data_IF_022892249795
#
_entry.id   IF_022892249795
#
_cell.length_a   1.000
_cell.length_b   1.000
_cell.length_c   1.000
_cell.angle_alpha   90.00
_cell.angle_beta   90.00
_cell.angle_gamma   90.00
#
_symmetry.space_group_name_H-M   'P 1'
#
loop_
_entity.id
_entity.type
_entity.pdbx_description
1 polymer ?
#
# COMPACT_ATOMS: atom_id res chain seq x y z
N UNK A 1 8.74 6.81 -25.18
CA UNK A 1 9.60 6.29 -24.38
C UNK A 1 9.23 4.85 -24.36
N UNK A 2 7.71 4.79 -23.52
CA UNK A 2 7.19 3.28 -23.22
C UNK A 2 6.30 2.90 -24.79
N UNK A 3 6.18 1.13 -25.39
CA UNK A 3 5.92 0.96 -25.95
C UNK A 3 4.17 0.56 -25.01
N UNK A 4 3.36 -0.01 -25.97
CA UNK A 4 1.90 -0.97 -25.02
C UNK A 4 2.53 -1.87 -24.94
N UNK A 5 3.49 -2.39 -25.30
CA UNK A 5 3.92 -4.00 -24.84
C UNK A 5 4.78 -3.56 -23.16
N UNK A 6 5.51 -2.94 -23.56
CA UNK A 6 6.39 -2.42 -22.31
C UNK A 6 5.29 -2.08 -20.98
N UNK A 7 4.37 -1.27 -20.96
CA UNK A 7 3.19 -0.84 -20.33
C UNK A 7 2.64 -2.08 -19.80
N UNK A 8 2.01 -3.09 -20.66
CA UNK A 8 1.89 -4.40 -20.35
C UNK A 8 2.09 -5.37 -19.49
N UNK A 9 3.56 -5.29 -19.75
CA UNK A 9 4.83 -6.38 -19.07
C UNK A 9 4.65 -5.67 -17.72
N UNK A 10 4.86 -4.31 -17.36
CA UNK A 10 4.75 -3.64 -16.07
C UNK A 10 3.69 -3.75 -15.49
N UNK A 11 2.25 -3.53 -15.86
CA UNK A 11 1.25 -3.54 -15.07
C UNK A 11 0.73 -5.03 -14.62
N UNK A 12 0.49 -5.42 -15.74
CA UNK A 12 0.00 -6.57 -15.59
C UNK A 12 0.50 -7.91 -14.46
N UNK A 13 2.18 -7.96 -14.22
CA UNK A 13 2.46 -8.51 -13.01
C UNK A 13 2.27 -7.71 -11.83
N UNK A 14 2.19 -6.47 -11.71
CA UNK A 14 1.14 -5.71 -10.58
C UNK A 14 0.20 -5.96 -10.37
N UNK A 15 -0.85 -5.74 -11.12
CA UNK A 15 -2.18 -6.37 -10.44
C UNK A 15 -2.36 -7.69 -10.28
N UNK A 16 -1.59 -8.89 -10.76
CA UNK A 16 -1.55 -9.77 -10.27
C UNK A 16 -0.84 -9.88 -8.27
N UNK A 17 0.16 -9.42 -8.54
CA UNK A 17 0.91 -9.25 -7.20
C UNK A 17 -0.16 -8.53 -6.35
N UNK A 18 -1.23 -7.73 -6.91
CA UNK A 18 -1.77 -7.47 -5.47
C UNK A 18 -3.08 -8.13 -5.07
N UNK A 19 -3.62 -9.05 -6.48
CA UNK A 19 -4.51 -9.98 -5.98
C UNK A 19 -4.50 -10.84 -4.95
N UNK A 20 -2.76 -11.21 -5.32
CA UNK A 20 -2.37 -12.44 -4.44
C UNK A 20 -2.03 -11.94 -3.12
N UNK A 21 -1.94 -10.90 -2.78
CA UNK A 21 -1.52 -10.15 -1.85
C UNK A 21 -3.10 -10.70 -0.89
N UNK A 22 -3.75 -10.05 -1.56
CA UNK A 22 -5.34 -9.88 -0.75
C UNK A 22 -6.04 -11.32 -0.57
N UNK A 23 -5.55 -12.31 -1.16
CA UNK A 23 -5.71 -13.61 -1.14
C UNK A 23 -5.46 -14.53 -0.31
N UNK A 24 -3.75 -14.33 -0.17
CA UNK A 24 -2.78 -14.88 1.04
C UNK A 24 -3.17 -14.10 2.37
N UNK A 25 -3.47 -12.73 2.54
CA UNK A 25 -4.45 -12.23 3.63
C UNK A 25 -5.03 -13.18 3.70
N UNK A 26 -6.19 -13.49 3.16
CA UNK A 26 -7.18 -14.17 3.48
C UNK A 26 -7.53 -15.58 3.92
N UNK A 27 -6.49 -16.25 3.51
CA UNK A 27 -5.84 -17.62 3.74
C UNK A 27 -4.96 -17.56 5.43
N UNK A 28 -4.34 -16.75 4.95
CA UNK A 28 -3.83 -16.28 7.08
C UNK A 28 -5.01 -16.27 7.62
N UNK A 29 -5.88 -15.86 8.22
CA UNK A 29 -7.04 -15.09 8.29
C UNK A 29 -7.62 -16.51 8.93
N UNK A 30 -7.74 -17.49 7.79
CA UNK A 30 -8.78 -18.65 7.90
C UNK A 30 -7.96 -19.45 8.66
N UNK A 31 -6.47 -19.69 8.41
CA UNK A 31 -5.98 -20.61 9.34
C UNK A 31 -5.16 -20.21 10.82
N UNK A 32 -5.43 -18.76 11.06
CA UNK A 32 -5.07 -18.54 12.60
C UNK A 32 -6.60 -18.88 13.54
N UNK A 33 -8.09 -18.68 12.42
CA UNK A 33 -8.93 -19.00 12.82
C UNK A 33 -9.29 -20.36 13.32
N UNK A 34 -8.04 -21.38 13.13
CA UNK A 34 -8.42 -22.96 13.41
C UNK A 34 -7.50 -23.14 14.63
N UNK A 35 -7.26 -21.89 15.35
CA UNK A 35 -5.91 -21.65 16.33
C UNK A 35 -7.02 -21.74 17.65
N UNK A 36 -8.31 -20.71 17.38
CA UNK A 36 -9.19 -20.22 18.48
C UNK A 36 -8.83 -18.87 18.32
N UNK A 37 -10.56 -18.34 19.28
CA UNK A 37 -10.78 -16.75 19.46
C UNK A 37 -9.57 -15.83 20.01
N UNK A 38 -9.02 -16.55 20.77
CA UNK A 38 -7.84 -15.63 21.37
C UNK A 38 -6.54 -15.57 20.62
N UNK A 39 -6.19 -16.39 19.86
CA UNK A 39 -5.03 -15.85 18.53
C UNK A 39 -5.66 -15.55 17.47
N UNK A 40 -7.07 -15.35 17.14
CA UNK A 40 -7.40 -14.39 16.19
C UNK A 40 -7.15 -13.35 16.58
N UNK A 41 -7.74 -12.80 17.90
CA UNK A 41 -7.65 -11.66 18.56
C UNK A 41 -6.23 -10.85 18.57
N UNK A 42 -5.55 -11.74 19.48
CA UNK A 42 -4.08 -11.23 19.83
C UNK A 42 -3.65 -11.08 17.60
N UNK A 43 -3.48 -12.03 17.04
CA UNK A 43 -3.15 -11.78 15.70
C UNK A 43 -3.47 -10.46 15.08
N UNK A 44 -4.99 -10.17 15.05
CA UNK A 44 -5.63 -9.31 14.33
C UNK A 44 -5.25 -7.46 15.14
N UNK A 45 -4.73 -7.74 16.55
CA UNK A 45 -4.32 -6.25 17.30
C UNK A 45 -2.28 -6.40 16.54
N UNK A 46 -1.72 -6.89 16.59
CA UNK A 46 -0.68 -7.13 15.93
C UNK A 46 -0.78 -6.78 14.30
N UNK A 47 -1.34 -7.40 13.93
CA UNK A 47 -1.87 -6.98 12.55
C UNK A 47 -1.87 -5.37 12.11
N UNK A 48 -2.82 -4.92 12.93
CA UNK A 48 -2.93 -3.06 13.14
C UNK A 48 -1.68 -2.59 13.20
N UNK A 49 -0.52 -2.62 14.16
CA UNK A 49 0.56 -2.06 14.47
C UNK A 49 1.28 -2.43 13.14
N UNK A 50 1.28 -3.78 12.71
CA UNK A 50 2.23 -4.10 11.54
C UNK A 50 2.16 -3.69 10.05
N UNK A 51 0.44 -3.36 10.04
CA UNK A 51 0.13 -2.35 8.92
C UNK A 51 0.73 -0.98 8.79
N UNK A 52 0.67 -0.10 9.89
CA UNK A 52 1.55 0.97 9.80
C UNK A 52 2.11 0.69 9.96
N UNK A 53 3.13 -0.40 10.29
CA UNK A 53 5.06 -0.38 10.15
C UNK A 53 5.18 -0.32 8.32
N UNK A 54 4.39 -1.33 7.96
CA UNK A 54 4.89 -2.34 6.42
C UNK A 54 4.41 -0.63 5.46
N UNK A 55 3.06 -0.17 5.67
CA UNK A 55 2.94 1.42 5.12
C UNK A 55 3.96 2.49 5.22
N UNK A 56 4.84 2.45 6.01
CA UNK A 56 6.15 3.53 6.25
C UNK A 56 7.21 2.55 5.86
N UNK A 57 7.43 1.59 5.97
CA UNK A 57 8.76 1.33 5.18
C UNK A 57 8.19 0.90 3.19
N UNK A 58 7.22 0.49 2.71
CA UNK A 58 6.56 1.16 1.49
C UNK A 58 6.35 2.43 1.10
N UNK A 59 6.81 3.49 1.97
CA UNK A 59 6.13 4.79 1.58
C UNK A 59 7.88 5.04 1.62
N UNK A 60 8.66 4.60 2.26
CA UNK A 60 9.82 5.05 1.95
C UNK A 60 10.81 4.72 0.64
N UNK A 61 9.79 3.18 0.08
CA UNK A 61 10.37 2.07 -0.47
C UNK A 61 10.16 3.11 -1.91
N UNK A 62 8.76 3.91 -1.95
CA UNK A 62 8.39 5.14 -3.03
C UNK A 62 9.25 5.98 -3.09
N UNK A 63 9.82 6.67 -1.74
CA UNK A 63 10.81 7.85 -2.27
C UNK A 63 11.91 7.08 -3.18
N UNK A 64 12.31 6.14 -2.87
CA UNK A 64 13.52 5.41 -3.69
C UNK A 64 13.09 4.91 -4.91
N UNK A 65 12.11 4.51 -4.96
CA UNK A 65 11.40 4.29 -6.46
C UNK A 65 11.65 5.22 -7.38
N UNK A 66 10.80 6.88 -7.22
CA UNK A 66 10.65 8.07 -7.42
C UNK A 66 11.91 8.51 -7.84
N UNK A 67 12.84 8.80 -7.05
CA UNK A 67 14.42 8.86 -7.17
C UNK A 67 15.20 8.14 -8.25
N UNK A 68 14.87 7.09 -8.24
CA UNK A 68 15.71 5.71 -9.23
C UNK A 68 15.02 6.12 -10.85
N UNK A 69 14.01 6.48 -10.40
CA UNK A 69 12.95 6.29 -12.15
C UNK A 69 13.57 7.34 -12.27
N UNK A 70 13.76 8.83 -11.61
CA UNK A 70 14.02 10.42 -12.32
C UNK A 70 15.20 10.04 -12.74
N UNK A 71 16.32 9.41 -12.24
CA UNK A 71 18.01 9.33 -12.73
C UNK A 71 17.86 7.90 -13.96
N UNK A 72 17.06 7.30 -13.88
CA UNK A 72 17.09 6.42 -15.01
C UNK A 72 16.27 7.31 -16.38
N UNK A 73 15.26 7.73 -16.02
CA UNK A 73 15.16 8.53 -17.00
C UNK A 73 16.11 9.60 -17.80
N UNK A 74 16.60 9.79 -16.82
CA UNK A 74 18.56 10.68 -17.19
C UNK A 74 19.23 10.32 -17.80
N UNK A 75 19.26 8.97 -18.12
CA UNK A 75 20.49 7.90 -18.27
C UNK A 75 21.42 7.68 -17.37
N UNK A 76 21.00 7.95 -15.76
CA UNK A 76 22.39 8.72 -15.31
C UNK A 76 22.45 6.55 -14.38
N UNK A 77 23.16 5.92 -14.93
CA UNK A 77 22.47 4.43 -14.42
C UNK A 77 23.44 4.77 -13.06
N UNK A 78 24.44 4.98 -12.74
CA UNK A 78 25.42 5.72 -11.78
C UNK A 78 24.91 6.19 -10.73
N UNK A 79 24.29 7.19 -10.79
CA UNK A 79 23.54 7.98 -9.62
C UNK A 79 22.43 7.27 -8.99
N UNK A 80 21.36 6.56 -10.07
CA UNK A 80 20.27 5.71 -10.13
C UNK A 80 21.11 4.44 -8.69
N UNK A 81 21.72 3.76 -9.34
CA UNK A 81 22.30 2.94 -8.12
C UNK A 81 23.23 3.32 -6.65
N UNK A 82 23.38 4.38 -6.97
CA UNK A 82 23.67 5.11 -5.80
C UNK A 82 22.84 5.41 -4.65
N UNK A 83 21.49 6.05 -5.54
CA UNK A 83 20.03 6.03 -4.95
C UNK A 83 19.65 4.59 -4.42
N UNK A 84 19.95 3.25 -5.37
CA UNK A 84 19.42 2.13 -4.80
C UNK A 84 20.19 1.50 -3.39
N UNK A 85 21.42 2.43 -3.37
CA UNK A 85 22.02 1.53 -2.01
C UNK A 85 21.85 2.82 -1.07
N UNK A 86 21.28 3.61 -1.17
CA UNK A 86 21.38 4.26 -0.45
C UNK A 86 19.56 3.98 0.38
N UNK A 87 18.74 3.78 -0.63
CA UNK A 87 17.46 3.24 0.02
C UNK A 87 17.82 2.30 0.70
N UNK A 88 18.05 0.81 0.24
CA UNK A 88 18.32 -0.06 0.88
C UNK A 88 18.77 -0.22 2.84
N UNK A 89 19.72 0.79 2.27
CA UNK A 89 20.81 1.43 3.55
C UNK A 89 20.09 1.25 4.43
N UNK A 90 18.58 2.52 4.43
CA UNK A 90 18.21 3.48 4.58
C UNK A 90 17.13 2.48 5.05
N UNK A 91 16.08 2.09 4.35
CA UNK A 91 14.98 1.05 4.79
C UNK A 91 15.50 0.02 5.90
N UNK A 92 16.44 -0.69 5.58
CA UNK A 92 17.11 -1.59 6.40
C UNK A 92 17.79 -0.88 8.12
N UNK A 93 18.42 0.22 7.57
CA UNK A 93 18.40 0.72 9.42
C UNK A 93 17.28 0.74 10.37
N UNK A 94 16.65 1.49 9.35
CA UNK A 94 15.05 2.26 9.63
C UNK A 94 14.13 0.56 10.21
N UNK A 95 14.03 -0.34 9.84
CA UNK A 95 13.46 -1.59 10.15
C UNK A 95 14.22 -2.35 11.26
N UNK A 96 15.43 -2.42 11.21
CA UNK A 96 16.09 -3.17 12.20
C UNK A 96 15.97 -1.96 13.54
N UNK A 97 15.79 -0.56 13.33
CA UNK A 97 15.53 0.02 14.62
C UNK A 97 13.79 -0.30 15.31
N UNK A 98 12.98 -0.15 13.72
CA UNK A 98 12.11 -0.22 14.57
C UNK A 98 11.80 -2.07 15.11
N UNK A 99 12.21 -3.06 14.52
CA UNK A 99 12.18 -4.51 15.27
C UNK A 99 12.77 -4.37 16.15
N UNK A 100 14.01 -3.52 17.36
CA UNK A 100 14.45 -3.55 18.25
C UNK A 100 13.67 -3.04 19.31
N UNK A 101 13.10 -1.94 18.73
CA UNK A 101 12.08 -1.03 19.64
C UNK A 101 10.81 -1.88 19.90
N UNK A 102 10.18 -2.40 18.90
CA UNK A 102 9.17 -3.74 19.23
C UNK A 102 9.23 -4.78 20.52
N UNK A 103 10.96 -5.22 20.05
CA UNK A 103 11.74 -6.62 20.89
C UNK A 103 11.19 -5.99 22.00
N UNK A 104 12.16 -4.99 22.27
CA UNK A 104 12.38 -4.30 23.86
C UNK A 104 11.32 -4.14 24.39
N UNK A 105 10.59 -3.00 23.44
CA UNK A 105 8.63 -2.64 24.21
C UNK A 105 8.00 -3.54 23.93
N UNK A 106 8.04 -5.13 23.42
CA UNK A 106 7.00 -5.92 23.14
C UNK A 106 5.73 -5.59 23.73
N UNK A 107 5.48 -6.31 24.98
CA UNK A 107 4.09 -6.07 26.38
C UNK A 107 4.21 -4.49 26.46
N UNK A 108 5.32 -4.00 26.85
CA UNK A 108 4.85 -2.78 27.07
C UNK A 108 3.98 -1.75 25.70
N UNK A 109 4.36 -2.26 24.75
CA UNK A 109 3.72 -1.18 23.47
C UNK A 109 2.17 -1.96 23.20
N UNK A 110 2.40 -3.03 23.50
CA UNK A 110 0.98 -4.08 23.39
C UNK A 110 -0.07 -2.96 24.00
N UNK A 111 0.55 -3.40 25.49
CA UNK A 111 -0.37 -2.66 26.77
C UNK A 111 -0.57 -1.33 26.63
N UNK A 112 0.50 -0.76 26.13
CA UNK A 112 0.20 0.95 25.77
C UNK A 112 -0.86 1.22 24.68
N UNK A 113 -1.18 0.67 23.61
CA UNK A 113 -1.80 0.88 22.18
C UNK A 113 -3.20 0.49 22.85
N UNK A 114 -3.50 -0.91 23.52
CA UNK A 114 -4.65 -1.82 23.28
C UNK A 114 -5.31 -1.67 24.60
N UNK A 115 -4.45 -1.45 26.07
CA UNK A 115 -4.78 -1.13 27.35
C UNK A 115 -4.62 -2.52 28.03
N UNK A 116 -5.57 -3.21 28.94
CA UNK A 116 -5.92 -4.11 29.39
C UNK A 116 -6.53 -4.76 28.48
N UNK A 117 -6.15 -6.24 27.71
CA UNK A 117 -6.81 -7.27 27.02
C UNK A 117 -6.65 -8.66 28.19
N UNK A 118 -7.27 -9.67 28.02
CA UNK A 118 -7.78 -10.60 28.38
C UNK A 118 -5.85 -11.30 27.95
N UNK A 119 -5.31 -12.18 29.40
CA UNK A 119 -4.15 -12.80 29.53
C UNK A 119 -3.65 -13.59 28.03
N UNK A 120 -4.75 -14.34 28.12
CA UNK A 120 -4.67 -15.68 26.61
C UNK A 120 -4.39 -14.75 25.24
N UNK A 121 -4.98 -14.16 25.07
CA UNK A 121 -4.92 -13.15 24.10
C UNK A 121 -3.67 -12.22 24.25
N UNK A 122 -3.29 -11.60 24.93
CA UNK A 122 -1.87 -10.40 25.25
C UNK A 122 -0.99 -11.74 24.92
N UNK A 123 -0.89 -12.94 25.80
CA UNK A 123 -0.09 -14.52 25.07
C UNK A 123 0.48 -14.42 23.82
N UNK A 124 -0.73 -14.58 22.92
CA UNK A 124 -1.18 -14.79 21.43
C UNK A 124 -0.47 -13.69 20.27
N UNK A 125 -0.61 -12.21 21.22
CA UNK A 125 -0.15 -11.54 20.77
C UNK A 125 1.13 -11.04 20.84
N UNK A 126 1.88 -11.28 21.93
CA UNK A 126 3.23 -10.71 22.00
C UNK A 126 4.08 -12.24 21.89
N UNK A 127 3.75 -13.40 21.33
CA UNK A 127 4.35 -14.13 20.85
C UNK A 127 4.11 -13.62 18.74
N UNK A 128 3.20 -13.41 18.56
CA UNK A 128 3.08 -13.08 17.02
C UNK A 128 3.32 -11.41 16.79
N UNK A 129 3.59 -11.13 17.47
CA UNK A 129 4.22 -9.56 17.13
C UNK A 129 5.97 -9.83 17.27
N UNK A 130 6.47 -10.62 18.40
CA UNK A 130 8.33 -11.22 18.48
C UNK A 130 8.26 -11.16 16.96
N UNK A 131 7.30 -12.37 16.37
CA UNK A 131 7.72 -12.87 14.75
C UNK A 131 7.84 -12.04 14.21
N UNK A 132 6.71 -11.23 14.34
CA UNK A 132 6.19 -10.15 12.89
C UNK A 132 7.65 -9.18 13.19
N UNK A 133 7.83 -8.80 14.04
CA UNK A 133 9.35 -7.87 14.06
C UNK A 133 10.86 -8.09 13.45
N UNK A 134 10.92 -9.51 14.07
CA UNK A 134 11.72 -10.16 13.58
C UNK A 134 11.75 -10.18 12.09
N UNK A 135 10.61 -10.33 11.30
CA UNK A 135 10.42 -10.46 9.82
C UNK A 135 10.41 -9.02 8.94
N UNK A 136 10.60 -7.58 9.91
CA UNK A 136 10.45 -6.66 9.25
C UNK A 136 11.77 -6.20 8.62
N UNK A 137 12.90 -6.59 8.66
CA UNK A 137 14.20 -6.25 8.13
C UNK A 137 13.79 -7.16 6.90
N UNK A 138 13.61 -8.14 6.42
CA UNK A 138 13.69 -9.27 5.47
C UNK A 138 12.49 -8.17 4.61
N UNK A 139 11.27 -7.82 5.14
CA UNK A 139 10.28 -7.59 4.47
C UNK A 139 10.70 -6.46 3.72
N UNK A 140 11.57 -5.17 4.71
CA UNK A 140 11.90 -3.63 3.82
C UNK A 140 13.07 -3.94 2.83
N UNK A 141 13.62 -5.12 3.24
CA UNK A 141 14.34 -5.40 1.89
C UNK A 141 13.88 -5.86 0.42
N UNK A 142 12.90 -6.94 0.78
CA UNK A 142 11.92 -7.21 -0.38
C UNK A 142 11.77 -6.33 -0.95
N UNK A 143 10.62 -4.88 -0.07
CA UNK A 143 10.04 -4.10 -0.61
C UNK A 143 10.73 -2.87 -1.71
N UNK A 144 12.01 -2.48 -0.58
CA UNK A 144 12.84 -1.56 -1.39
C UNK A 144 13.65 -2.39 -2.57
N UNK A 145 13.92 -3.51 -3.03
CA UNK A 145 14.14 -4.33 -3.56
C UNK A 145 13.20 -4.31 -5.28
N UNK A 146 12.03 -4.77 -4.87
CA UNK A 146 10.62 -4.54 -5.81
C UNK A 146 10.40 -3.25 -6.32
N UNK A 147 10.51 -2.13 -5.63
CA UNK A 147 10.65 -1.06 -6.11
C UNK A 147 11.55 -0.68 -6.99
N UNK A 148 12.60 -0.79 -6.80
CA UNK A 148 13.65 -0.57 -7.79
C UNK A 148 13.78 -1.72 -9.04
N UNK A 149 13.67 -3.07 -8.94
CA UNK A 149 12.76 -3.60 -10.12
C UNK A 149 11.78 -2.81 -10.89
N UNK A 150 10.71 -2.61 -10.28
CA UNK A 150 9.74 -1.76 -10.75
C UNK A 150 10.32 -0.61 -11.43
N UNK A 151 10.80 0.35 -11.17
CA UNK A 151 11.65 1.83 -11.31
C UNK A 151 12.28 0.77 -12.80
N UNK A 152 12.81 -0.14 -12.86
CA UNK A 152 13.52 -0.10 -14.42
C UNK A 152 12.49 -1.01 -15.17
N UNK A 153 10.95 -1.09 -14.80
CA UNK A 153 10.49 -1.47 -15.74
C UNK A 153 9.78 -2.99 -15.71
N UNK A 154 10.41 -3.31 -14.57
CA UNK A 154 10.35 -5.24 -14.67
C UNK A 154 9.62 -5.69 -13.49
N UNK A 155 8.66 -5.78 -13.24
CA UNK A 155 7.53 -5.99 -12.33
C UNK A 155 8.07 -7.68 -11.95
N UNK A 156 8.03 -8.44 -12.92
CA UNK A 156 7.89 -9.66 -13.50
C UNK A 156 9.03 -10.49 -11.94
N UNK A 157 9.97 -9.76 -11.88
CA UNK A 157 11.02 -9.95 -10.81
C UNK A 157 10.28 -10.10 -9.01
N UNK A 158 9.77 -8.92 -9.11
CA UNK A 158 9.16 -9.05 -8.05
C UNK A 158 7.93 -10.07 -7.83
N UNK A 159 6.60 -10.05 -9.11
CA UNK A 159 5.86 -10.72 -8.64
C UNK A 159 6.45 -12.34 -8.49
N UNK A 160 7.23 -12.84 -9.03
CA UNK A 160 7.83 -14.29 -8.75
C UNK A 160 8.43 -14.32 -7.53
N UNK A 161 9.24 -13.66 -6.88
CA UNK A 161 9.53 -13.46 -5.46
C UNK A 161 8.68 -13.58 -4.67
N UNK A 162 7.57 -12.51 -4.86
CA UNK A 162 6.28 -12.81 -4.05
C UNK A 162 5.30 -13.84 -3.78
N UNK A 163 5.07 -14.44 -5.67
CA UNK A 163 4.51 -15.65 -5.32
C UNK A 163 5.46 -16.67 -4.61
N UNK A 164 6.49 -17.22 -4.43
CA UNK A 164 7.61 -17.84 -3.82
C UNK A 164 7.07 -17.56 -2.15
N UNK A 165 7.74 -16.01 -2.34
CA UNK A 165 7.02 -15.91 -0.62
C UNK A 165 5.96 -16.47 0.05
N UNK A 166 4.75 -15.84 -1.09
CA UNK A 166 3.63 -16.50 -0.22
C UNK A 166 3.22 -18.16 -0.70
N UNK A 167 3.96 -18.78 -1.43
CA UNK A 167 3.81 -20.24 -1.89
C UNK A 167 4.40 -20.93 0.09
N UNK A 168 5.39 -19.86 0.12
CA UNK A 168 6.21 -20.64 1.35
C UNK A 168 5.35 -20.38 2.62
N UNK A 169 4.93 -18.98 2.62
CA UNK A 169 3.98 -18.74 3.87
C UNK A 169 2.94 -19.74 3.76
N UNK A 170 2.10 -19.89 2.71
CA UNK A 170 0.67 -20.33 2.72
C UNK A 170 0.86 -22.13 3.03
N UNK A 171 1.82 -22.52 2.69
CA UNK A 171 2.62 -23.79 2.74
C UNK A 171 3.04 -24.15 4.46
N UNK A 172 3.65 -23.56 4.97
CA UNK A 172 4.59 -23.31 6.22
C UNK A 172 2.87 -22.95 7.22
N UNK A 173 2.22 -22.19 6.93
CA UNK A 173 1.53 -21.95 7.91
C UNK A 173 0.92 -22.92 7.70
N UNK A 174 0.04 -23.77 6.78
CA UNK A 174 -0.72 -25.07 6.48
C UNK A 174 0.11 -26.21 7.76
N UNK A 175 1.41 -26.16 7.20
CA UNK A 175 2.13 -27.59 7.97
C UNK A 175 2.12 -27.34 9.67
N UNK A 176 2.49 -25.75 10.10
CA UNK A 176 2.93 -25.48 11.30
C UNK A 176 1.23 -25.50 12.42
N UNK A 177 0.33 -25.25 11.33
CA UNK A 177 -0.82 -25.19 12.59
C UNK A 177 -1.79 -26.27 12.29
N UNK A 178 -1.65 -26.99 11.54
CA UNK A 178 -2.31 -28.12 10.96
C UNK A 178 -1.47 -29.47 11.25
N UNK A 179 -0.51 -29.81 11.00
CA UNK A 179 0.58 -30.49 11.43
C UNK A 179 1.04 -30.69 12.68
N UNK A 180 1.99 -29.72 12.92
CA UNK A 180 2.56 -29.52 14.06
C UNK A 180 1.98 -28.89 15.34
N UNK A 181 0.93 -28.22 14.79
CA UNK A 181 -0.14 -27.83 16.06
C UNK A 181 0.37 -27.01 17.25
N UNK A 182 1.43 -25.84 16.41
CA UNK A 182 2.32 -24.75 16.76
C UNK A 182 1.25 -23.61 17.01
N UNK A 183 0.07 -23.03 17.12
CA UNK A 183 -0.61 -22.64 17.79
C UNK A 183 -0.03 -21.01 17.03
N UNK A 184 -0.20 -20.05 17.68
CA UNK A 184 0.21 -18.84 16.60
C UNK A 184 1.45 -18.99 16.33
N UNK A 185 2.37 -19.17 16.80
CA UNK A 185 3.64 -19.81 16.48
C UNK A 185 3.70 -20.24 15.41
N UNK A 186 2.60 -21.16 14.56
CA UNK A 186 2.90 -22.07 13.30
C UNK A 186 2.19 -21.05 11.97
N UNK A 187 1.99 -19.87 12.84
CA UNK A 187 1.56 -18.83 11.68
C UNK A 187 2.26 -17.51 11.39
N UNK A 188 3.66 -17.12 12.55
CA UNK A 188 4.60 -16.14 12.87
C UNK A 188 5.76 -16.63 12.26
N UNK A 189 5.85 -17.64 12.38
CA UNK A 189 7.81 -18.67 11.76
C UNK A 189 7.52 -19.28 10.10
N UNK A 190 6.76 -19.41 10.30
CA UNK A 190 6.04 -19.10 8.37
C UNK A 190 6.16 -17.66 8.04
N UNK A 191 5.86 -16.81 8.27
CA UNK A 191 6.01 -15.46 8.01
C UNK A 191 7.34 -15.29 7.93
N UNK A 192 8.26 -15.32 8.92
CA UNK A 192 9.43 -14.67 9.38
C UNK A 192 10.00 -15.68 8.14
N UNK A 193 9.95 -16.61 7.82
CA UNK A 193 11.03 -17.49 7.07
C UNK A 193 10.55 -17.17 5.38
N UNK A 194 9.19 -17.18 5.26
CA UNK A 194 8.94 -16.59 3.79
C UNK A 194 9.37 -15.17 3.73
N UNK A 195 9.15 -14.06 4.17
CA UNK A 195 10.18 -12.93 4.33
C UNK A 195 11.67 -12.61 3.97
N UNK A 196 12.57 -13.50 4.84
CA UNK A 196 13.52 -14.09 5.47
C UNK A 196 14.00 -14.48 3.51
N UNK A 197 13.39 -15.36 2.73
CA UNK A 197 13.64 -16.21 1.55
C UNK A 197 13.13 -15.29 0.68
N UNK A 198 11.98 -14.12 0.75
CA UNK A 198 11.95 -13.13 -0.39
C UNK A 198 13.02 -12.42 -0.14
N UNK A 199 13.22 -11.75 0.92
CA UNK A 199 14.44 -10.34 0.95
C UNK A 199 15.65 -10.94 0.57
N UNK A 200 16.03 -12.21 0.88
CA UNK A 200 17.21 -12.77 0.39
C UNK A 200 17.66 -12.80 -0.69
N UNK A 201 16.65 -13.82 -1.37
CA UNK A 201 16.33 -13.98 -3.11
C UNK A 201 16.52 -12.55 -3.82
N UNK A 202 15.84 -11.93 -3.51
CA UNK A 202 15.40 -10.25 -4.18
C UNK A 202 17.23 -9.45 -4.28
N UNK A 203 17.74 -9.58 -2.88
CA UNK A 203 18.78 -9.01 -2.64
C UNK A 203 20.20 -9.27 -3.26
N UNK A 204 20.45 -11.03 -3.67
CA UNK A 204 20.91 -12.15 -4.53
C UNK A 204 20.75 -11.26 -6.05
N UNK A 205 19.21 -11.40 -6.40
CA UNK A 205 18.76 -10.44 -7.81
C UNK A 205 19.56 -9.12 -8.09
N UNK A 206 19.84 -8.50 -7.02
CA UNK A 206 19.67 -6.77 -7.23
C UNK A 206 21.25 -6.25 -7.56
N UNK A 207 22.16 -7.73 -7.09
CA UNK A 207 23.78 -7.62 -7.33
C UNK A 207 24.10 -7.80 -8.15
N UNK A 208 23.15 -8.22 -9.16
CA UNK A 208 24.10 -8.78 -10.60
C UNK A 208 24.54 -7.15 -11.47
N UNK A 209 25.44 -7.74 -11.60
CA UNK A 209 25.81 -6.19 -12.41
C UNK A 209 25.30 -5.95 -13.96
N UNK A 210 24.74 -6.88 -14.64
CA UNK A 210 24.37 -6.92 -15.57
C UNK A 210 22.68 -5.96 -15.76
N UNK A 211 22.24 -5.76 -14.32
CA UNK A 211 20.82 -4.66 -14.73
C UNK A 211 21.34 -3.31 -14.67
N UNK A 212 20.50 -2.23 -14.88
CA UNK A 212 20.54 -1.25 -15.25
C UNK A 212 20.78 -0.62 -13.88
N UNK A 213 19.84 -1.29 -12.95
CA UNK A 213 20.46 -0.58 -11.16
C UNK A 213 20.65 -2.10 -10.41
N UNK A 214 22.26 -1.88 -10.16
CA UNK A 214 22.89 -2.58 -9.82
C UNK A 214 23.25 -2.59 -7.99
N UNK A 215 23.11 -3.28 -7.44
CA UNK A 215 23.64 -3.11 -5.75
C UNK A 215 24.99 -3.97 -5.55
N UNK A 216 26.54 -2.48 -5.27
CA UNK A 216 27.35 -3.20 -5.45
C UNK A 216 27.92 -4.26 -3.99
N UNK A 217 28.61 -5.78 -4.48
CA UNK A 217 28.70 -6.82 -3.89
C UNK A 217 29.18 -5.93 -2.25
N UNK A 218 30.02 -5.40 -2.05
CA UNK A 218 30.47 -4.57 -1.33
C UNK A 218 29.66 -3.28 -0.84
N UNK A 219 28.80 -3.34 0.19
CA UNK A 219 27.82 -2.37 0.49
C UNK A 219 28.75 -1.62 1.31
N UNK A 220 28.93 -0.40 0.15
CA UNK A 220 29.73 0.72 0.86
C UNK A 220 29.00 1.11 2.25
N UNK A 221 29.21 1.54 3.08
CA UNK A 221 28.41 1.97 3.85
C UNK A 221 29.06 3.52 4.23
N UNK A 222 28.76 3.73 2.76
CA UNK A 222 29.29 5.35 2.50
C UNK A 222 27.63 5.90 2.42
N UNK A 223 27.37 6.79 3.34
CA UNK A 223 25.87 7.58 3.31
C UNK A 223 26.39 8.75 2.81
N UNK A 224 24.94 8.82 1.46
CA UNK A 224 25.21 9.92 0.89
C UNK A 224 24.16 10.86 1.24
N UNK A 225 24.31 11.78 2.14
CA UNK A 225 23.17 12.55 2.76
C UNK A 225 21.92 12.84 1.84
N UNK A 226 22.90 13.86 0.85
CA UNK A 226 21.96 14.26 -0.47
C UNK A 226 21.13 13.13 -1.01
N UNK A 227 21.39 12.34 -1.64
CA UNK A 227 20.61 11.22 -1.94
C UNK A 227 19.64 10.89 -0.86
N UNK A 228 19.70 10.46 0.15
CA UNK A 228 19.43 10.28 1.57
C UNK A 228 18.11 11.42 1.92
N UNK A 229 18.36 12.48 1.69
CA UNK A 229 17.25 13.41 1.30
C UNK A 229 16.51 13.47 0.62
N UNK A 230 17.08 13.43 -0.41
CA UNK A 230 16.21 13.22 -1.87
C UNK A 230 14.99 12.22 -1.91
N UNK A 231 15.16 10.83 -1.22
CA UNK A 231 14.75 9.69 -0.91
C UNK A 231 13.38 10.42 0.11
N UNK A 232 13.78 10.48 1.32
CA UNK A 232 13.17 11.08 2.79
C UNK A 232 11.97 12.15 1.76
N UNK A 233 12.36 13.09 1.75
CA UNK A 233 11.61 14.17 0.70
C UNK A 233 10.44 13.65 0.18
N UNK A 234 10.29 12.71 -0.85
CA UNK A 234 9.22 11.73 -0.82
C UNK A 234 8.90 10.81 -0.28
N UNK A 235 9.93 10.20 0.62
CA UNK A 235 8.90 8.94 1.60
C UNK A 235 8.80 8.92 2.87
N UNK A 236 8.79 10.75 3.14
CA UNK A 236 8.25 11.07 4.80
C UNK A 236 7.04 11.08 4.39
N UNK A 237 6.75 12.49 3.74
CA UNK A 237 5.48 13.33 3.43
C UNK A 237 4.40 11.70 2.92
N UNK A 238 5.01 10.95 1.55
CA UNK A 238 3.90 9.68 1.73
C UNK A 238 3.78 8.52 2.60
N UNK A 239 4.77 8.30 3.62
CA UNK A 239 4.30 7.63 5.50
C UNK A 239 3.73 8.62 6.05
N UNK A 240 3.40 9.70 6.18
CA UNK A 240 2.69 10.49 7.47
C UNK A 240 0.96 10.52 6.31
N UNK A 241 0.98 10.72 5.41
CA UNK A 241 -0.37 10.40 4.38
C UNK A 241 -1.32 8.47 4.23
N UNK A 242 0.03 8.03 4.86
CA UNK A 242 -0.31 6.70 4.50
C UNK A 242 -0.81 6.45 6.20
N UNK A 243 0.07 6.54 7.02
CA UNK A 243 0.04 6.53 8.67
C UNK A 243 -1.07 7.39 8.69
N UNK A 244 -1.55 9.02 8.21
CA UNK A 244 -2.45 9.65 8.66
C UNK A 244 -3.90 8.80 8.43
N UNK A 245 -4.13 8.00 7.06
CA UNK A 245 -5.45 7.47 6.03
C UNK A 245 -5.63 6.19 7.18
N UNK A 246 -4.17 5.47 7.88
CA UNK A 246 -4.59 4.19 8.82
C UNK A 246 -5.25 4.51 9.68
N UNK A 247 -5.12 5.74 10.46
CA UNK A 247 -5.97 5.88 12.24
C UNK A 247 -6.85 6.30 11.77
N UNK A 248 -7.13 7.28 10.57
CA UNK A 248 -8.27 7.82 10.29
C UNK A 248 -9.36 6.54 9.89
N UNK A 249 -8.98 5.93 9.34
CA UNK A 249 -9.87 4.04 9.10
C UNK A 249 -10.11 3.50 10.79
N UNK A 250 -9.47 3.75 11.36
CA UNK A 250 -9.55 3.20 12.56
C UNK A 250 -11.04 4.12 13.10
N UNK A 251 -10.56 4.94 13.56
CA UNK A 251 -11.54 5.88 13.88
C UNK A 251 -12.81 6.06 13.51
N UNK A 252 -13.14 5.79 12.13
CA UNK A 252 -13.75 5.50 11.36
C UNK A 252 -14.76 4.20 11.79
N UNK A 253 -14.14 2.93 11.93
CA UNK A 253 -14.39 1.95 12.19
C UNK A 253 -14.78 1.61 13.66
N UNK A 254 -14.66 2.41 14.50
CA UNK A 254 -14.86 2.96 15.71
C UNK A 254 -16.51 3.59 15.62
N UNK A 255 -16.83 4.32 14.98
CA UNK A 255 -17.97 4.96 14.81
C UNK A 255 -18.47 4.05 14.55
N UNK A 256 -18.49 3.29 13.26
CA UNK A 256 -19.33 2.12 12.89
C UNK A 256 -19.94 1.25 13.72
N UNK A 257 -19.16 0.48 15.06
CA UNK A 257 -18.80 -0.37 16.04
C UNK A 257 -20.06 0.54 16.92
N UNK A 258 -20.23 1.90 17.05
CA UNK A 258 -21.50 2.26 17.87
C UNK A 258 -22.97 1.86 17.06
N UNK A 259 -23.32 1.70 15.43
CA UNK A 259 -24.12 1.36 15.21
C UNK A 259 -24.78 0.26 15.26
N UNK A 260 -24.89 -0.78 15.89
CA UNK A 260 -24.98 -1.73 16.16
C UNK A 260 -24.65 -3.27 15.42
N UNK A 261 -24.77 -3.98 15.74
CA UNK A 261 -23.96 -5.61 15.27
C UNK A 261 -24.41 -5.68 13.44
N UNK A 262 -25.49 -5.24 12.98
CA UNK A 262 -25.75 -5.44 11.49
C UNK A 262 -25.07 -4.41 10.93
N UNK A 263 -24.98 -3.14 11.36
CA UNK A 263 -24.23 -2.08 10.50
C UNK A 263 -22.14 -2.43 10.63
N UNK A 264 -22.18 -3.53 11.56
CA UNK A 264 -20.88 -3.46 11.68
C UNK A 264 -20.53 -5.25 10.55
N UNK A 265 -21.40 -5.95 10.72
CA UNK A 265 -21.28 -7.07 10.05
C UNK A 265 -21.64 -6.73 8.30
N UNK A 266 -22.55 -5.65 8.05
CA UNK A 266 -22.91 -4.99 6.75
C UNK A 266 -21.39 -4.57 5.78
N UNK A 267 -21.14 -3.51 6.57
CA UNK A 267 -19.78 -2.95 6.82
C UNK A 267 -18.61 -3.90 6.42
N UNK A 268 -18.55 -4.65 7.63
CA UNK A 268 -17.02 -5.22 6.65
C UNK A 268 -17.14 -6.17 5.73
N UNK A 269 -18.25 -6.42 5.29
CA UNK A 269 -18.32 -7.76 4.51
C UNK A 269 -18.38 -6.92 2.96
N UNK A 270 -19.22 -5.58 2.79
CA UNK A 270 -19.00 -4.10 2.26
C UNK A 270 -17.46 -4.12 1.73
N UNK A 271 -16.99 -4.10 2.51
CA UNK A 271 -15.34 -3.20 2.63
C UNK A 271 -14.42 -4.60 1.98
N UNK A 272 -14.52 -5.67 2.62
CA UNK A 272 -13.80 -6.87 1.98
C UNK A 272 -14.55 -7.02 0.85
N UNK A 273 -15.37 -6.90 0.15
CA UNK A 273 -15.86 -6.94 -1.32
C UNK A 273 -15.44 -6.08 -2.36
N UNK A 274 -15.71 -4.64 -1.67
CA UNK A 274 -15.42 -3.63 -2.88
C UNK A 274 -13.67 -3.28 -2.67
N UNK A 275 -12.55 -3.94 -2.23
CA UNK A 275 -11.59 -4.08 -1.92
C UNK A 275 -10.64 -4.87 -3.49
N UNK A 276 -11.59 -5.49 -3.94
CA UNK A 276 -11.48 -6.43 -5.04
C UNK A 276 -11.84 -5.50 -5.98
N UNK A 277 -12.40 -4.48 -6.36
CA UNK A 277 -12.77 -3.53 -7.12
C UNK A 277 -11.63 -2.49 -7.69
N UNK A 278 -10.86 -1.91 -6.54
CA UNK A 278 -9.68 -0.91 -6.76
C UNK A 278 -8.12 -1.47 -6.69
N UNK A 279 -8.24 -2.90 -6.78
CA UNK A 279 -6.85 -3.59 -6.66
C UNK A 279 -6.92 -3.35 -7.74
N UNK A 280 -6.76 -3.57 -9.19
CA UNK A 280 -6.33 -2.94 -10.00
C UNK A 280 -5.63 -1.51 -10.52
N UNK A 281 -6.52 -1.11 -10.21
CA UNK A 281 -6.09 0.52 -9.78
C UNK A 281 -5.33 1.11 -9.08
N UNK A 282 -5.10 0.55 -8.06
CA UNK A 282 -3.69 0.58 -7.29
C UNK A 282 -2.19 0.20 -7.91
N UNK A 283 -2.72 -1.27 -8.73
CA UNK A 283 -1.14 -1.49 -9.52
C UNK A 283 -0.77 -0.67 -10.73
N UNK A 284 -1.97 -0.29 -11.00
CA UNK A 284 -1.83 0.95 -12.35
C UNK A 284 -0.69 2.06 -11.52
N UNK A 285 -1.93 2.83 -10.43
CA UNK A 285 -0.65 3.86 -9.55
C UNK A 285 0.08 3.71 -9.05
N UNK A 286 1.18 2.42 -8.86
CA UNK A 286 2.17 1.79 -8.79
C UNK A 286 3.11 2.22 -10.03
N UNK A 287 2.53 1.96 -11.40
CA UNK A 287 2.87 1.28 -12.17
C UNK A 287 3.36 3.02 -13.10
N UNK A 288 2.32 4.05 -12.79
CA UNK A 288 2.81 5.19 -12.87
C UNK A 288 3.79 5.83 -12.61
N UNK A 289 4.37 5.44 -10.51
CA UNK A 289 5.61 5.89 -10.54
C UNK A 289 6.43 5.98 -11.39
N UNK A 290 6.84 4.58 -11.79
CA UNK A 290 7.57 4.49 -12.68
C UNK A 290 8.03 5.07 -14.19
N UNK A 291 6.52 4.81 -14.22
CA UNK A 291 6.64 5.58 -15.95
C UNK A 291 6.65 7.41 -16.36
N UNK A 292 5.80 7.52 -15.23
CA UNK A 292 6.28 9.03 -14.84
C UNK A 292 7.16 10.13 -14.83
N UNK A 293 7.95 8.92 -13.35
CA UNK A 293 9.15 9.27 -13.19
C UNK A 293 10.64 9.21 -13.95
N UNK A 294 10.48 8.61 -14.96
CA UNK A 294 11.32 8.30 -15.99
C UNK A 294 11.17 9.38 -17.28
N UNK A 295 9.79 9.60 -17.38
CA UNK A 295 9.51 10.61 -18.60
C UNK A 295 9.89 12.02 -17.69
N UNK A 296 9.85 12.28 -16.77
CA UNK A 296 9.87 13.71 -15.65
C UNK A 296 11.11 13.86 -15.80
N UNK A 297 12.35 12.96 -15.55
CA UNK A 297 13.61 12.45 -15.29
C UNK A 297 14.49 13.04 -16.53
N UNK A 298 14.01 12.16 -17.69
CA UNK A 298 14.46 12.56 -19.29
C UNK A 298 13.89 13.98 -19.66
N UNK A 299 13.10 15.22 -18.42
CA UNK A 299 12.42 16.01 -19.19
C UNK A 299 11.60 16.07 -20.05
N UNK A 300 10.86 15.17 -20.93
CA UNK A 300 9.70 14.36 -21.44
C UNK A 300 8.30 14.97 -21.32
N UNK A 301 7.59 15.93 -20.37
CA UNK A 301 7.18 17.01 -19.74
C UNK A 301 5.60 16.33 -20.88
N UNK A 302 5.60 16.69 -21.70
CA UNK A 302 4.57 16.27 -23.03
C UNK A 302 4.47 14.30 -22.70
N UNK A 303 5.31 13.46 -23.08
CA UNK A 303 5.32 12.42 -22.67
C UNK A 303 4.47 11.62 -21.71
N UNK A 304 5.12 13.05 -20.51
CA UNK A 304 4.57 12.39 -19.05
C UNK A 304 2.59 12.72 -18.65
N UNK A 305 2.66 13.23 -19.45
CA UNK A 305 0.92 13.90 -19.44
C UNK A 305 0.63 13.01 -20.09
N UNK A 306 0.72 12.46 -21.42
CA UNK A 306 0.32 11.65 -22.31
C UNK A 306 0.03 10.22 -21.48
N UNK A 307 0.77 9.69 -20.85
CA UNK A 307 0.98 8.43 -20.07
C UNK A 307 0.18 8.71 -18.97
N UNK A 308 0.14 9.83 -18.35
CA UNK A 308 -0.76 9.86 -17.43
C UNK A 308 -2.06 9.70 -18.11
N UNK A 309 -2.31 10.58 -18.70
CA UNK A 309 -3.97 10.46 -19.13
C UNK A 309 -4.14 8.86 -19.58
N UNK A 310 -2.93 8.46 -20.74
CA UNK A 310 -3.98 7.06 -20.97
C UNK A 310 -3.53 6.17 -19.88
N UNK A 311 -2.89 5.87 -18.55
CA UNK A 311 -3.08 5.31 -17.81
C UNK A 311 -4.26 5.63 -17.21
N UNK A 312 -4.55 6.85 -17.06
CA UNK A 312 -5.90 7.10 -16.34
C UNK A 312 -7.23 6.58 -16.84
N UNK A 313 -7.33 6.50 -18.29
CA UNK A 313 -7.88 6.29 -19.29
C UNK A 313 -8.21 4.47 -18.73
N UNK A 314 -7.07 3.57 -18.91
CA UNK A 314 -7.09 2.75 -18.82
C UNK A 314 -7.66 2.17 -17.23
N UNK A 315 -7.01 2.96 -16.21
CA UNK A 315 -7.62 2.82 -15.18
C UNK A 315 -9.38 3.10 -14.74
N UNK A 316 -10.10 3.97 -15.52
CA UNK A 316 -11.21 4.42 -15.59
C UNK A 316 -12.01 2.60 -16.13
N UNK A 317 -11.18 2.48 -17.47
CA UNK A 317 -12.00 1.30 -18.02
C UNK A 317 -12.22 -0.53 -17.35
N UNK A 318 -11.14 -0.23 -16.83
CA UNK A 318 -11.08 -1.27 -15.72
C UNK A 318 -12.35 -1.16 -14.72
N UNK A 319 -12.17 -0.21 -14.01
CA UNK A 319 -12.69 0.19 -12.76
C UNK A 319 -14.01 -0.05 -12.91
N UNK A 320 -14.46 0.64 -14.63
CA UNK A 320 -15.91 0.36 -14.78
C UNK A 320 -16.50 -0.88 -15.11
N UNK A 321 -15.65 -2.03 -16.22
CA UNK A 321 -15.68 -3.05 -15.74
C UNK A 321 -15.96 -3.96 -14.88
N UNK A 322 -15.13 -3.64 -13.51
CA UNK A 322 -15.43 -4.16 -11.88
C UNK A 322 -16.74 -3.60 -11.74
N UNK A 323 -16.93 -2.37 -11.46
CA UNK A 323 -18.16 -1.83 -10.44
C UNK A 323 -19.48 -2.40 -11.41
N UNK A 324 -19.64 -2.51 -12.81
CA UNK A 324 -20.50 -3.62 -13.07
C UNK A 324 -20.74 -4.91 -12.47
N UNK A 325 -19.72 -5.38 -12.88
CA UNK A 325 -19.67 -6.70 -12.36
C UNK A 325 -19.63 -6.88 -10.83
N UNK A 326 -19.16 -6.68 -9.88
CA UNK A 326 -19.42 -6.33 -8.91
C UNK A 326 -20.80 -5.66 -7.94
N UNK A 327 -21.58 -4.64 -8.84
CA UNK A 327 -23.05 -4.41 -8.80
C UNK A 327 -24.04 -5.66 -8.80
N UNK A 328 -23.34 -5.96 -10.07
CA UNK A 328 -24.52 -7.34 -10.86
C UNK A 328 -24.33 -8.24 -9.91
N UNK A 329 -23.49 -8.89 -9.23
CA UNK A 329 -22.77 -10.08 -8.66
C UNK A 329 -23.43 -9.57 -7.23
N UNK A 330 -23.64 -8.51 -6.38
CA UNK A 330 -23.29 -7.96 -4.76
C UNK A 330 -24.32 -8.67 -4.25
N UNK A 331 -25.62 -9.09 -4.76
CA UNK A 331 -26.44 -9.90 -3.92
C UNK A 331 -26.54 -11.25 -3.69
N UNK A 332 -25.29 -12.28 -4.56
CA UNK A 332 -24.57 -13.83 -4.85
C UNK A 332 -23.92 -13.73 -4.14
N UNK A 333 -22.64 -12.68 -3.49
CA UNK A 333 -21.57 -12.63 -3.30
C UNK A 333 -21.60 -11.88 -1.64
N UNK A 334 -22.65 -11.46 -1.15
CA UNK A 334 -22.89 -11.17 -0.06
C UNK A 334 -23.86 -12.53 0.72
N UNK A 335 -24.66 -13.33 0.16
CA UNK A 335 -24.74 -14.26 0.12
C UNK A 335 -24.04 -15.28 0.35
N UNK A 336 -22.97 -15.73 0.17
CA UNK A 336 -21.69 -16.37 0.59
C UNK A 336 -21.78 -16.34 2.33
N UNK A 337 -21.54 -14.84 2.94
CA UNK A 337 -20.98 -14.45 4.37
C UNK A 337 -22.33 -15.09 5.32
N UNK A 338 -23.41 -15.47 4.83
CA UNK A 338 -24.92 -15.92 5.79
C UNK A 338 -24.89 -14.92 6.81
N UNK A 339 -25.69 -13.81 6.38
CA UNK A 339 -25.91 -12.55 7.03
C UNK A 339 -27.10 -12.36 7.47
N UNK A 340 -27.39 -11.67 8.74
CA UNK A 340 -28.88 -11.37 8.49
C UNK A 340 -29.31 -10.49 7.49
N UNK A 341 -30.67 -10.61 7.37
CA UNK A 341 -31.81 -9.90 6.55
C UNK A 341 -31.11 -8.18 6.29
N UNK A 342 -30.95 -7.45 7.50
CA UNK A 342 -30.69 -6.67 7.71
C UNK A 342 -29.20 -6.12 7.01
N UNK A 343 -28.17 -6.94 7.82
CA UNK A 343 -27.38 -6.88 7.73
C UNK A 343 -26.80 -6.94 6.03
N UNK A 344 -27.53 -8.24 5.67
CA UNK A 344 -27.20 -8.02 3.80
C UNK A 344 -27.88 -6.81 2.88
N UNK A 345 -28.69 -6.22 3.55
CA UNK A 345 -29.11 -5.14 3.40
C UNK A 345 -28.35 -4.17 2.97
N UNK A 346 -27.52 -3.74 3.85
CA UNK A 346 -26.73 -2.75 4.85
C UNK A 346 -25.61 -3.36 3.47
N UNK A 347 -25.02 -4.11 3.50
CA UNK A 347 -23.92 -4.84 2.27
C UNK A 347 -23.88 -4.42 1.07
N UNK A 348 -25.29 -5.11 1.09
CA UNK A 348 -25.41 -4.63 -0.93
C UNK A 348 -25.75 -3.20 -1.58
N UNK A 349 -26.46 -2.36 -0.03
CA UNK A 349 -26.74 -1.05 -0.70
C UNK A 349 -25.44 -0.07 -0.67
N UNK A 350 -24.51 -0.57 0.10
CA UNK A 350 -22.88 -0.25 0.45
C UNK A 350 -22.06 -0.51 -1.30
N UNK A 351 -22.11 -1.71 -1.17
CA UNK A 351 -21.17 -2.09 -2.63
C UNK A 351 -21.77 -1.32 -4.31
N UNK A 352 -23.11 -1.23 -3.75
CA UNK A 352 -24.01 -0.37 -5.13
C UNK A 352 -23.16 0.88 -4.89
N UNK A 353 -23.56 1.54 -3.71
CA UNK A 353 -23.22 2.93 -4.30
C UNK A 353 -21.68 3.55 -4.26
N UNK A 354 -21.01 2.20 -3.69
CA UNK A 354 -19.68 2.69 -3.57
C UNK A 354 -18.94 2.27 -5.48
N UNK A 355 -19.95 1.23 -6.26
CA UNK A 355 -19.56 1.16 -7.36
C UNK A 355 -19.75 2.21 -8.24
N UNK A 356 -20.78 3.51 -7.95
CA UNK A 356 -21.23 4.51 -8.77
C UNK A 356 -19.81 5.55 -8.27
N UNK A 357 -19.20 5.34 -7.15
CA UNK A 357 -18.34 5.97 -6.55
C UNK A 357 -16.78 5.94 -7.27
N UNK A 358 -16.97 4.85 -8.00
CA UNK A 358 -15.27 4.21 -8.57
C UNK A 358 -15.14 5.40 -9.39
N UNK A 359 -16.34 6.25 -10.62
CA UNK A 359 -15.82 7.17 -10.96
C UNK A 359 -14.70 8.45 -10.77
N UNK A 360 -14.56 8.57 -9.87
CA UNK A 360 -14.00 9.26 -8.64
C UNK A 360 -12.53 8.68 -8.79
N UNK A 361 -12.73 7.76 -8.08
CA UNK A 361 -11.64 6.54 -7.64
C UNK A 361 -10.21 7.14 -8.56
N UNK A 362 -10.26 7.24 -9.66
CA UNK A 362 -8.73 7.25 -10.85
C UNK A 362 -8.04 8.43 -10.45
N UNK A 363 -8.70 9.49 -10.33
CA UNK A 363 -8.11 11.07 -10.31
C UNK A 363 -7.95 11.47 -8.63
N UNK A 364 -9.13 10.85 -7.95
CA UNK A 364 -8.77 10.83 -6.38
C UNK A 364 -7.02 9.86 -5.76
N UNK A 365 -6.80 8.67 -6.14
CA UNK A 365 -5.83 7.84 -5.91
C UNK A 365 -4.78 7.37 -6.78
N UNK A 366 -5.18 7.19 -8.01
CA UNK A 366 -4.09 6.86 -8.91
C UNK A 366 -3.32 8.42 -9.41
N UNK A 367 -4.08 9.21 -9.46
CA UNK A 367 -3.42 10.71 -9.79
C UNK A 367 -2.93 11.00 -9.27
N UNK A 368 -2.68 10.93 -7.74
CA UNK A 368 -1.64 11.68 -7.15
C UNK A 368 -0.08 10.73 -7.05
N UNK A 369 0.28 9.44 -7.74
CA UNK A 369 0.90 9.02 -8.21
C UNK A 369 2.07 9.61 -9.25
N UNK A 370 1.58 9.99 -10.03
CA UNK A 370 2.03 10.51 -10.92
C UNK A 370 2.22 12.41 -10.52
N UNK A 371 1.58 13.02 -9.76
CA UNK A 371 2.02 13.98 -8.81
C UNK A 371 3.47 14.19 -8.12
N UNK A 372 3.17 12.85 -7.42
CA UNK A 372 5.07 11.96 -6.50
C UNK A 372 5.81 11.68 -7.41
N UNK A 373 5.67 11.05 -8.39
CA UNK A 373 6.52 11.09 -9.45
C UNK A 373 7.24 11.75 -9.50
N UNK A 374 6.93 13.31 -9.94
CA UNK A 374 7.41 14.56 -9.87
C UNK A 374 7.87 15.27 -9.02
N UNK A 375 8.04 14.44 -7.90
CA UNK A 375 8.43 15.13 -6.13
C UNK A 375 6.82 16.19 -6.17
N UNK A 376 6.63 15.87 -6.61
CA UNK A 376 5.28 16.96 -5.76
C UNK A 376 4.37 16.32 -4.99
N UNK A 377 4.99 16.17 -3.95
CA UNK A 377 4.76 14.97 -2.75
C UNK A 377 4.08 15.87 -1.41
N UNK A 378 4.54 17.29 -1.20
CA UNK A 378 3.55 17.94 -0.15
C UNK A 378 2.56 18.16 -0.51
N UNK A 379 2.46 18.35 -1.83
CA UNK A 379 0.75 18.95 -2.18
C UNK A 379 -0.47 17.68 -2.19
N UNK A 380 0.20 16.64 -2.42
CA UNK A 380 -0.82 15.08 -2.05
C UNK A 380 -0.74 14.96 -0.16
N UNK A 381 0.30 15.19 -0.07
CA UNK A 381 0.27 14.93 1.55
C UNK A 381 -0.67 15.64 1.89
N UNK A 382 -0.66 16.85 2.09
CA UNK A 382 -1.49 18.16 2.54
C UNK A 382 -3.14 18.18 2.67
N UNK A 383 -3.12 17.76 0.64
CA UNK A 383 -4.79 17.49 0.24
C UNK A 383 -5.11 16.41 1.17
N UNK A 384 -4.28 15.32 1.09
CA UNK A 384 -5.22 14.08 1.64
C UNK A 384 -5.34 13.65 3.27
N UNK A 385 -4.35 14.83 3.64
CA UNK A 385 -4.36 14.76 5.20
C UNK A 385 -5.85 15.59 5.98
N UNK A 386 -5.60 16.34 5.24
CA UNK A 386 -6.59 17.50 5.24
C UNK A 386 -8.16 16.86 4.86
N UNK A 387 -8.08 16.15 3.92
CA UNK A 387 -9.56 15.64 3.21
C UNK A 387 -9.88 14.21 3.85
N UNK A 388 -8.89 14.18 4.88
CA UNK A 388 -9.45 12.52 5.83
C UNK A 388 -9.60 13.38 6.65
N UNK A 389 -9.25 14.12 7.23
CA UNK A 389 -9.64 14.63 8.62
C UNK A 389 -11.22 15.33 8.82
N UNK A 390 -11.10 16.08 7.92
CA UNK A 390 -12.24 17.34 7.54
C UNK A 390 -13.37 16.48 6.87
N UNK A 391 -13.53 15.55 6.08
CA UNK A 391 -14.64 15.01 5.33
C UNK A 391 -14.22 13.52 5.86
N UNK A 392 -13.65 12.46 5.96
CA UNK A 392 -14.14 11.53 6.47
C UNK A 392 -14.16 10.94 7.22
N UNK A 393 -13.36 11.54 8.23
CA UNK A 393 -13.87 11.52 10.26
C UNK A 393 -14.92 12.66 10.50
N UNK A 394 -14.37 14.16 10.27
CA UNK A 394 -15.83 15.15 10.78
C UNK A 394 -16.94 14.68 9.80
N UNK A 395 -17.39 14.82 8.60
CA UNK A 395 -18.26 14.90 8.35
C UNK A 395 -19.02 13.20 8.55
N UNK A 396 -18.32 12.60 8.50
CA UNK A 396 -19.02 11.34 9.01
C UNK A 396 -19.75 11.42 10.40
N UNK A 397 -18.88 11.66 11.64
CA UNK A 397 -19.30 11.85 12.72
C UNK A 397 -20.82 12.99 12.81
N UNK A 398 -20.92 13.95 11.78
CA UNK A 398 -21.69 14.98 11.42
C UNK A 398 -22.96 14.26 11.03
N UNK A 399 -22.42 13.12 9.91
CA UNK A 399 -23.70 12.52 9.42
C UNK A 399 -24.79 11.63 9.93
N UNK A 400 -23.38 10.56 10.55
CA UNK A 400 -23.90 9.68 11.91
C UNK A 400 -25.02 10.04 12.99
N UNK A 401 -23.95 10.97 14.00
CA UNK A 401 -24.47 11.48 14.67
C UNK A 401 -25.70 12.29 14.72
N UNK A 402 -25.58 13.48 13.87
CA UNK A 402 -26.16 14.39 13.65
C UNK A 402 -27.20 14.28 12.37
N UNK A 403 -27.30 13.61 11.44
CA UNK A 403 -28.36 13.53 10.47
C UNK A 403 -28.97 11.72 10.44
N UNK A 404 -28.18 10.93 11.54
CA UNK A 404 -28.33 9.97 11.88
C UNK A 404 -28.85 8.82 10.62
N UNK A 405 -27.77 9.08 9.48
CA UNK A 405 -27.99 8.20 8.38
C UNK A 405 -26.72 6.84 8.80
N UNK A 406 -26.81 6.26 9.37
CA UNK A 406 -25.86 4.99 10.00
C UNK A 406 -24.58 4.84 9.16
N UNK A 407 -24.65 3.47 8.46
CA UNK A 407 -23.45 3.69 7.88
C UNK A 407 -23.49 4.13 6.81
N UNK A 408 -24.57 4.30 6.13
CA UNK A 408 -24.52 4.71 4.97
C UNK A 408 -23.97 6.37 5.07
N UNK A 409 -23.89 7.11 5.93
CA UNK A 409 -23.41 8.61 6.63
C UNK A 409 -21.95 8.21 6.42
N UNK A 410 -21.75 7.09 6.62
CA UNK A 410 -20.00 6.96 7.03
C UNK A 410 -19.75 6.67 5.11
N UNK A 411 -20.08 6.02 4.40
CA UNK A 411 -19.68 6.37 2.92
C UNK A 411 -19.80 7.41 2.40
N UNK A 412 -21.05 7.97 2.39
CA UNK A 412 -21.15 9.07 2.04
C UNK A 412 -20.09 10.50 2.69
N UNK A 413 -19.72 10.36 3.59
CA UNK A 413 -18.29 11.22 4.10
C UNK A 413 -17.22 10.97 3.45
N UNK A 414 -17.34 9.12 2.94
CA UNK A 414 -15.94 9.10 1.91
C UNK A 414 -15.96 8.95 0.81
N UNK A 415 -17.20 9.09 0.34
CA UNK A 415 -17.21 10.15 -1.74
C UNK A 415 -16.94 11.53 -1.04
N UNK A 416 -17.26 12.30 -0.42
CA UNK A 416 -17.10 13.43 -0.23
C UNK A 416 -15.52 13.29 -0.19
N UNK A 417 -15.08 12.93 0.99
CA UNK A 417 -13.60 12.91 0.58
C UNK A 417 -12.63 12.48 -0.68
N UNK A 418 -13.35 11.56 -1.37
CA UNK A 418 -12.39 11.40 -2.72
C UNK A 418 -12.75 12.31 -3.61
N UNK A 419 -14.31 13.19 -3.41
CA UNK A 419 -14.76 14.00 -4.30
C UNK A 419 -13.75 15.15 -4.01
N UNK A 420 -13.36 16.02 -3.17
CA UNK A 420 -12.50 16.71 -2.72
C UNK A 420 -10.93 16.63 -3.08
N UNK A 421 -10.53 15.57 -2.79
CA UNK A 421 -9.24 14.71 -3.42
C UNK A 421 -9.41 15.09 -5.35
N UNK A 422 -10.16 14.47 -5.87
CA UNK A 422 -10.01 14.41 -7.30
C UNK A 422 -10.20 15.51 -7.27
N UNK A 423 -10.74 16.55 -7.09
CA UNK A 423 -11.04 18.21 -7.51
C UNK A 423 -9.60 19.15 -7.52
N UNK A 424 -9.14 19.12 -6.03
CA UNK A 424 -7.67 19.47 -6.07
C UNK A 424 -6.84 18.71 -6.89
N UNK A 425 -6.44 17.63 -7.29
CA UNK A 425 -5.11 16.80 -7.68
C UNK A 425 -6.01 16.84 -8.99
N UNK A 426 -6.72 17.20 -9.92
CA UNK A 426 -7.24 17.36 -11.05
C UNK A 426 -7.01 18.82 -11.43
N UNK A 427 -7.12 19.94 -10.63
CA UNK A 427 -6.58 20.99 -10.87
C UNK A 427 -4.84 21.54 -10.85
N UNK A 428 -5.04 20.77 -9.67
CA UNK A 428 -3.04 20.32 -9.73
C UNK A 428 -2.70 19.96 -11.11
N UNK A 429 -2.92 19.20 -11.20
CA UNK A 429 -2.57 18.66 -12.88
C UNK A 429 -2.14 19.19 -14.37
N UNK A 430 -3.94 19.65 -14.41
CA UNK A 430 -4.36 20.84 -15.16
C UNK A 430 -3.57 21.64 -14.52
N UNK A 431 -2.88 22.66 -14.09
CA UNK A 431 -2.29 23.51 -14.00
C UNK A 431 -0.95 23.29 -14.52
N UNK A 432 -0.48 22.20 -14.66
CA UNK A 432 1.18 21.95 -14.99
C UNK A 432 2.26 22.26 -14.11
N UNK A 433 1.52 23.17 -12.98
CA UNK A 433 2.57 22.69 -11.69
C UNK A 433 3.18 21.90 -11.02
N UNK A 434 2.48 20.64 -11.22
CA UNK A 434 3.16 19.47 -10.78
C UNK A 434 4.54 18.65 -11.41
N UNK A 435 5.01 19.18 -12.80
CA UNK A 435 5.91 19.32 -13.15
C UNK A 435 7.42 20.26 -13.16
N UNK A 436 8.52 19.99 -12.59
CA UNK A 436 9.60 20.84 -12.44
C UNK A 436 9.24 21.78 -14.06
N UNK A 437 9.59 23.09 -12.98
CA UNK A 437 10.11 24.27 -14.52
C UNK A 437 11.01 24.12 -14.62
N UNK A 438 11.36 23.70 -16.35
CA UNK A 438 12.69 23.81 -16.93
C UNK A 438 13.46 24.61 -16.55
N UNK A 439 14.54 25.13 -16.05
CA UNK A 439 15.72 26.05 -15.78
C UNK A 439 15.22 26.58 -17.27
N UNK A 440 15.01 28.04 -17.24
CA UNK A 440 15.20 28.56 -18.82
C UNK A 440 16.76 28.52 -19.08
N UNK A 441 17.01 28.08 -20.35
CA UNK A 441 18.09 27.79 -21.02
C UNK A 441 18.23 29.62 -20.94
N UNK A 442 19.43 29.89 -20.00
CA UNK A 442 20.16 31.23 -19.89
C UNK A 442 20.37 31.15 -21.62
N UNK A 443 19.78 32.05 -22.18
CA UNK A 443 20.32 32.90 -23.74
C UNK A 443 22.14 33.34 -23.83
N UNK A 444 22.47 31.83 -23.86
CA UNK A 444 24.11 32.83 -24.53
C UNK A 444 23.77 33.64 -25.41
N UNK A 445 24.15 34.97 -24.90
CA UNK A 445 24.02 36.03 -26.08
C UNK A 445 25.00 35.55 -26.75
N UNK A 446 24.56 36.59 -27.56
CA UNK A 446 25.58 36.34 -28.83
C UNK A 446 26.82 37.28 -28.52
#
# INVERSE_FOLDING_TARGET
>A
MFSKKDLRRLLIPLIIEQILAVLVGMADVVMVSAVGEAAVSGVSLVDSISTLIIQLLAALSTGGAVVCSQYLGKKDAKNASVAANQLLLSTFLLSVFIMIVALVGNRSLLALIFGSIEADVMSNAQTYFFLSAVSYPFLAIYDACAALYRSMGNSKVSVNTSLCMNAINVVGNALCVYGLHMGVAGVGIPTVVSRAAAGIIMLVIVRNPDHLIHVDRRLRLGFHPQMIRNILRIGVPAGMENSMFQLGKILVQSLVSSLGTASIAGFAVANNLVQFEYLPGTAIGLGMVTVIGQCVGAGEHAQARQYTNYLLKVNYGILAVLAVLLTALSTPLVGIYNLSPEASSIAVALIVVHSFAMIIWPVAFALPNALRAASDVKFTMVTAVFSMWAFRIGLSYVLVLGFHLGVMGVWIAMFADWGFRAVLFFIRYRSGRWLPQRPQKQAVGQ
#
